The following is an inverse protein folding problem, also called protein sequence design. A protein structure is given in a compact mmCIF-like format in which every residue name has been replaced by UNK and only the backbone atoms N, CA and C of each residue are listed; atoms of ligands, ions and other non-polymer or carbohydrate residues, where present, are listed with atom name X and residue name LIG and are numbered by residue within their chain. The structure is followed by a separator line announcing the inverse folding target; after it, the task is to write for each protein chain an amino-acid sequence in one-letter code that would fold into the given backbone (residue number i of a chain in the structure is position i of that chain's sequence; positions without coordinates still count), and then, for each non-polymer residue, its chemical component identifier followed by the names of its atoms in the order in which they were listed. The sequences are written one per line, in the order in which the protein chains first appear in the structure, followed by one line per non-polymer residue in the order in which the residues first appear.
data_IF_504108766152
#
_entry.id   IF_504108766152
#
_cell.length_a   1.000
_cell.length_b   1.000
_cell.length_c   1.000
_cell.angle_alpha   90.00
_cell.angle_beta   90.00
_cell.angle_gamma   90.00
#
_symmetry.space_group_name_H-M   'P 1'
#
loop_
_entity.id
_entity.type
_entity.pdbx_description
1 polymer ?
#
# COMPACT_ATOMS: atom_id res chain seq x y z
N UNK A 1 15.39 -5.54 -71.37
CA UNK A 1 15.89 -5.03 -69.69
C UNK A 1 15.26 -3.57 -69.50
N UNK A 2 14.40 -3.53 -68.75
CA UNK A 2 14.00 -1.63 -68.81
C UNK A 2 12.81 -1.44 -67.72
N UNK A 3 13.29 -1.03 -66.53
CA UNK A 3 12.02 -0.31 -65.51
C UNK A 3 10.63 0.36 -66.18
N UNK A 4 9.74 -0.20 -65.50
CA UNK A 4 9.05 1.16 -64.74
C UNK A 4 7.96 0.12 -64.32
N UNK A 5 7.18 0.29 -63.44
CA UNK A 5 5.79 0.66 -62.62
C UNK A 5 6.17 1.02 -61.38
N UNK A 6 5.92 2.75 -61.02
CA UNK A 6 5.71 3.66 -60.49
C UNK A 6 3.94 2.80 -59.67
N UNK A 7 3.96 3.18 -58.56
CA UNK A 7 2.89 3.56 -58.18
C UNK A 7 1.63 2.77 -58.61
N UNK A 8 1.13 1.83 -57.28
CA UNK A 8 -0.29 2.16 -56.19
C UNK A 8 -0.18 2.12 -54.84
N UNK A 9 -0.85 2.97 -54.53
CA UNK A 9 -0.81 2.76 -52.90
C UNK A 9 -1.28 2.12 -51.94
N UNK A 10 -0.70 0.82 -51.41
CA UNK A 10 -1.25 0.77 -50.17
C UNK A 10 -1.86 1.26 -49.26
N UNK A 11 -3.14 1.52 -49.13
CA UNK A 11 -3.77 2.22 -47.79
C UNK A 11 -3.48 1.01 -47.00
N UNK A 12 -2.40 0.94 -46.15
CA UNK A 12 -2.79 0.27 -44.87
C UNK A 12 -3.45 0.84 -44.05
N UNK A 13 -4.57 0.66 -43.84
CA UNK A 13 -5.84 1.40 -42.78
C UNK A 13 -5.30 1.42 -41.26
N UNK A 14 -4.63 2.30 -40.97
CA UNK A 14 -4.25 2.79 -39.71
C UNK A 14 -5.74 2.14 -38.94
N UNK A 15 -5.91 1.02 -37.99
CA UNK A 15 -6.72 0.77 -37.23
C UNK A 15 -6.37 1.76 -35.89
N UNK A 16 -7.25 2.78 -35.98
CA UNK A 16 -6.91 3.42 -34.11
C UNK A 16 -7.60 2.48 -33.48
N UNK A 17 -6.72 1.95 -32.71
CA UNK A 17 -6.41 1.21 -31.91
C UNK A 17 -6.04 2.70 -30.50
N UNK A 18 -7.51 2.73 -30.17
CA UNK A 18 -7.57 3.93 -28.88
C UNK A 18 -6.52 3.37 -28.37
N UNK A 19 -5.52 3.39 -27.81
CA UNK A 19 -4.60 3.16 -26.73
C UNK A 19 -5.31 4.09 -25.19
N UNK A 20 -5.68 2.80 -24.73
CA UNK A 20 -6.72 3.57 -23.33
C UNK A 20 -5.22 3.25 -22.25
N UNK A 21 -4.66 4.72 -22.66
CA UNK A 21 -3.43 5.13 -21.65
C UNK A 21 -4.18 5.16 -19.94
N UNK A 22 -3.44 3.72 -19.56
CA UNK A 22 -3.32 3.86 -18.25
C UNK A 22 -3.13 5.26 -17.57
N UNK A 23 -4.33 5.76 -17.12
CA UNK A 23 -4.38 7.00 -16.13
C UNK A 23 -3.53 6.38 -15.04
N UNK A 24 -2.48 6.61 -15.22
CA UNK A 24 -1.61 6.85 -13.66
C UNK A 24 -1.84 8.07 -13.46
N UNK A 25 -2.88 8.52 -11.96
CA UNK A 25 -3.18 9.66 -11.63
C UNK A 25 -2.35 9.84 -10.73
N UNK A 26 -1.18 9.90 -10.64
CA UNK A 26 -0.36 10.46 -9.81
C UNK A 26 -0.52 11.85 -9.50
N UNK A 27 -1.56 12.11 -8.99
CA UNK A 27 -1.92 13.26 -7.90
C UNK A 27 -2.21 13.12 -6.31
N UNK A 28 -1.35 13.74 -6.00
CA UNK A 28 -1.58 13.33 -4.24
C UNK A 28 -2.61 14.65 -4.13
N UNK A 29 -3.74 14.06 -3.83
CA UNK A 29 -4.70 14.73 -3.03
C UNK A 29 -4.24 14.51 -1.74
N UNK A 30 -3.94 15.86 -1.19
CA UNK A 30 -4.01 15.67 0.05
C UNK A 30 -4.63 15.86 1.52
N UNK A 31 -6.07 15.69 0.59
CA UNK A 31 -7.08 15.72 1.59
C UNK A 31 -7.41 13.99 2.23
N UNK A 32 -6.73 13.20 1.16
CA UNK A 32 -7.26 11.77 1.52
C UNK A 32 -6.53 11.33 2.41
N UNK A 33 -7.35 10.79 3.55
CA UNK A 33 -6.07 9.92 4.74
C UNK A 33 -5.59 8.56 4.29
N UNK A 34 -5.28 7.46 4.85
CA UNK A 34 -4.51 6.54 4.36
C UNK A 34 -5.71 5.85 3.67
N UNK A 35 -4.78 5.13 2.74
CA UNK A 35 -5.75 4.28 1.72
C UNK A 35 -5.72 2.79 2.28
N UNK A 36 -6.27 2.56 2.97
CA UNK A 36 -6.16 1.34 3.69
C UNK A 36 -6.79 -0.03 2.90
N UNK A 37 -6.72 -0.89 2.80
CA UNK A 37 -7.06 -1.89 2.16
C UNK A 37 -8.46 -2.60 2.70
N UNK A 38 -9.44 -2.59 1.80
CA UNK A 38 -10.88 -2.57 2.69
C UNK A 38 -11.16 -4.31 2.83
N UNK A 39 -9.83 -5.15 2.68
CA UNK A 39 -9.72 -6.40 3.39
C UNK A 39 -8.88 -6.61 4.06
N UNK A 40 -9.38 -7.61 5.16
CA UNK A 40 -8.62 -7.67 6.55
C UNK A 40 -7.11 -9.43 6.05
N UNK A 41 -7.10 -8.99 4.72
CA UNK A 41 -6.47 -10.19 4.15
C UNK A 41 -4.74 -10.01 4.08
N UNK A 42 -4.10 -10.82 4.33
CA UNK A 42 -2.52 -10.60 4.81
C UNK A 42 -1.89 -11.02 3.13
N UNK A 43 -2.68 -12.13 2.71
CA UNK A 43 -2.24 -12.31 1.47
C UNK A 43 -2.89 -11.50 0.06
N UNK A 44 -3.94 -11.20 0.20
CA UNK A 44 -4.42 -9.39 -0.69
C UNK A 44 -3.27 -8.63 -0.79
N UNK A 45 -3.01 -8.32 0.93
CA UNK A 45 -2.16 -6.93 0.78
C UNK A 45 -0.36 -7.82 0.40
N UNK A 46 -0.20 -8.65 0.36
CA UNK A 46 0.88 -9.48 -0.43
C UNK A 46 0.62 -9.13 -2.11
N UNK A 47 -0.60 -9.87 -2.60
CA UNK A 47 -0.58 -9.71 -3.75
C UNK A 47 -0.37 -8.52 -4.38
N UNK A 48 -1.61 -7.39 -3.95
CA UNK A 48 -1.45 -5.43 -4.03
C UNK A 48 0.18 -5.67 -4.13
N UNK A 49 1.13 -5.81 -2.87
CA UNK A 49 2.37 -5.17 -3.23
C UNK A 49 3.01 -5.62 -4.01
N UNK A 50 3.02 -6.87 -4.25
CA UNK A 50 3.56 -7.13 -6.01
C UNK A 50 2.84 -6.47 -7.12
N UNK A 51 1.81 -6.44 -7.21
CA UNK A 51 1.47 -5.83 -7.99
C UNK A 51 1.80 -3.96 -8.68
N UNK A 52 1.62 -3.17 -7.52
CA UNK A 52 2.31 -2.04 -7.20
C UNK A 52 3.78 -1.60 -6.76
N UNK A 53 4.45 -3.01 -6.68
CA UNK A 53 5.88 -2.95 -6.46
C UNK A 53 6.12 -2.22 -5.06
N UNK A 54 5.20 -2.04 -3.96
CA UNK A 54 5.50 -1.45 -2.69
C UNK A 54 5.75 -2.37 -1.41
N UNK A 55 6.05 -2.24 -0.36
CA UNK A 55 6.38 -2.79 0.96
C UNK A 55 4.87 -2.56 1.14
N UNK A 56 4.39 -3.60 2.14
CA UNK A 56 3.28 -3.83 3.56
C UNK A 56 3.47 -2.51 4.71
N UNK A 57 2.66 -2.00 4.68
CA UNK A 57 2.66 -1.05 5.69
C UNK A 57 1.62 -2.05 6.56
N UNK A 58 1.76 -2.57 7.96
CA UNK A 58 0.34 -3.26 8.77
C UNK A 58 0.43 -2.79 10.45
N UNK A 59 -0.73 -1.97 10.45
CA UNK A 59 -1.01 -1.52 11.87
C UNK A 59 -1.97 -2.89 12.54
N UNK A 60 -1.50 -3.47 13.14
CA UNK A 60 -1.91 -4.84 14.73
C UNK A 60 -2.73 -3.70 15.26
N UNK A 61 -3.67 -3.73 15.77
CA UNK A 61 -4.43 -3.48 16.75
C UNK A 61 -5.47 -4.21 17.30
N UNK A 62 -6.25 -3.89 18.29
CA UNK A 62 -7.57 -4.29 19.00
C UNK A 62 -8.37 -3.48 19.11
N UNK A 63 -9.83 -3.51 19.26
CA UNK A 63 -11.02 -2.85 19.86
C UNK A 63 -10.50 -2.21 21.48
N UNK A 64 -10.06 -3.04 22.25
CA UNK A 64 -9.96 -2.37 23.57
C UNK A 64 -8.61 -1.49 23.63
N UNK A 65 -7.70 -1.52 22.78
CA UNK A 65 -6.68 -0.60 23.11
C UNK A 65 -6.85 0.33 22.94
N UNK A 66 -6.60 1.20 24.12
CA UNK A 66 -6.51 2.63 23.93
C UNK A 66 -5.33 3.55 23.16
N UNK A 67 -4.11 3.07 22.76
CA UNK A 67 -3.18 3.40 22.25
C UNK A 67 -3.67 3.08 20.64
N UNK A 68 -4.18 2.59 20.42
CA UNK A 68 -4.47 2.20 19.44
C UNK A 68 -5.21 3.46 18.78
N UNK A 69 -6.54 3.36 19.44
CA UNK A 69 -7.03 4.48 19.61
C UNK A 69 -6.47 5.71 19.28
N UNK A 70 -5.67 6.57 20.42
CA UNK A 70 -5.09 7.36 19.91
C UNK A 70 -3.95 7.86 19.15
N UNK A 71 -3.71 6.87 18.18
CA UNK A 71 -3.27 6.89 16.96
C UNK A 71 -4.26 7.18 15.92
N UNK A 72 -5.13 6.05 15.56
CA UNK A 72 -6.14 6.55 14.50
C UNK A 72 -6.59 7.95 14.71
N UNK A 73 -6.77 9.02 16.13
CA UNK A 73 -7.30 10.08 16.47
C UNK A 73 -6.40 11.07 15.82
N UNK A 74 -4.96 11.11 16.60
CA UNK A 74 -4.42 11.75 16.25
C UNK A 74 -2.95 11.88 15.70
N UNK A 75 -2.84 10.79 15.17
CA UNK A 75 -1.61 10.12 14.06
C UNK A 75 -1.66 9.77 13.11
N UNK A 76 -2.82 9.14 12.65
CA UNK A 76 -3.12 8.54 11.02
C UNK A 76 -4.03 9.77 10.15
N UNK A 77 -4.32 10.37 10.85
CA UNK A 77 -5.31 11.61 10.12
C UNK A 77 -4.00 12.54 9.89
N UNK A 78 -2.97 12.69 10.07
CA UNK A 78 -2.00 13.09 9.47
C UNK A 78 -1.64 13.38 8.04
N UNK A 79 -1.91 14.62 7.71
CA UNK A 79 -1.46 14.63 5.85
C UNK A 79 -0.23 14.07 5.99
N UNK A 80 0.85 14.62 6.60
CA UNK A 80 2.46 13.87 6.36
C UNK A 80 2.01 12.15 6.01
N UNK A 81 1.45 11.69 7.72
CA UNK A 81 1.41 10.55 7.49
C UNK A 81 0.69 9.70 6.03
N UNK A 82 -0.84 10.04 6.01
CA UNK A 82 -1.35 9.52 4.73
C UNK A 82 -0.32 9.62 3.13
N UNK A 83 0.23 10.84 3.25
CA UNK A 83 0.94 10.90 2.08
C UNK A 83 2.22 9.77 2.28
N UNK A 84 3.14 9.73 3.26
CA UNK A 84 4.04 8.61 3.49
C UNK A 84 3.94 7.50 3.24
N UNK A 85 2.58 7.46 3.78
CA UNK A 85 2.37 5.89 4.12
C UNK A 85 1.97 5.55 2.48
N UNK A 86 0.77 6.20 1.38
CA UNK A 86 0.21 6.14 0.11
C UNK A 86 1.36 6.10 -0.78
N UNK A 87 2.17 6.67 -0.50
CA UNK A 87 3.10 6.34 -1.70
C UNK A 87 4.31 5.88 -2.21
N UNK A 88 4.60 5.27 -0.63
CA UNK A 88 5.59 3.78 -0.63
C UNK A 88 4.83 2.64 -0.11
N UNK A 89 3.53 2.45 0.46
CA UNK A 89 3.27 1.13 1.21
C UNK A 89 1.69 0.92 0.40
N UNK A 90 1.67 -0.70 0.36
CA UNK A 90 0.26 -0.77 1.03
C UNK A 90 -0.22 -0.82 2.11
N UNK A 91 -1.24 -0.18 2.73
CA UNK A 91 -1.57 -0.21 4.15
C UNK A 91 -2.94 -1.63 4.48
N UNK A 92 -2.71 -1.99 5.51
CA UNK A 92 -3.25 -3.29 5.96
C UNK A 92 -3.32 -2.77 7.82
N UNK A 93 -4.54 -2.66 7.88
CA UNK A 93 -5.23 -2.97 9.26
C UNK A 93 -5.60 -4.25 9.64
N UNK A 94 -5.38 -4.93 10.62
CA UNK A 94 -5.61 -6.23 11.16
C UNK A 94 -5.68 -6.33 13.08
N UNK A 95 -6.93 -6.76 13.10
CA UNK A 95 -7.17 -6.77 14.71
C UNK A 95 -6.24 -7.85 14.94
N UNK A 96 -5.17 -7.62 15.96
CA UNK A 96 -4.69 -8.83 16.64
C UNK A 96 -5.17 -10.23 17.53
N UNK A 97 -6.35 -10.09 17.67
CA UNK A 97 -7.08 -11.02 18.06
C UNK A 97 -8.05 -11.98 16.94
N UNK A 98 -8.01 -11.56 15.65
CA UNK A 98 -8.55 -12.27 14.83
C UNK A 98 -7.72 -12.47 13.54
N UNK A 99 -8.59 -13.35 12.99
CA UNK A 99 -7.92 -13.71 11.58
C UNK A 99 -6.00 -14.43 10.81
N UNK A 100 -5.84 -13.19 9.91
CA UNK A 100 -4.43 -12.91 10.14
C UNK A 100 -3.71 -12.08 10.95
N UNK A 101 -4.44 -11.35 11.51
CA UNK A 101 -3.72 -10.78 12.85
C UNK A 101 -3.42 -11.56 14.12
N UNK A 102 -4.12 -12.46 13.78
CA UNK A 102 -4.16 -13.30 15.43
C UNK A 102 -2.98 -14.15 14.94
N UNK A 103 -2.83 -14.84 13.83
CA UNK A 103 -1.86 -15.22 13.25
C UNK A 103 -0.26 -14.60 13.58
N UNK A 104 -0.31 -13.28 13.00
CA UNK A 104 0.99 -12.87 12.95
C UNK A 104 1.45 -12.53 14.18
N UNK A 105 0.40 -12.08 15.31
CA UNK A 105 0.40 -12.00 16.95
C UNK A 105 1.04 -13.19 17.45
N UNK A 106 0.80 -14.31 17.25
CA UNK A 106 1.76 -15.73 17.20
C UNK A 106 2.64 -15.76 16.94
N UNK A 107 2.72 -15.39 15.30
CA UNK A 107 4.09 -16.12 14.87
C UNK A 107 5.76 -15.17 14.78
N UNK A 108 5.06 -13.61 14.84
CA UNK A 108 5.65 -13.10 15.55
C UNK A 108 6.25 -12.54 17.17
N UNK A 109 5.53 -13.52 17.90
CA UNK A 109 5.55 -13.07 19.32
C UNK A 109 5.36 -11.75 19.45
N UNK A 110 4.11 -11.20 18.96
CA UNK A 110 3.58 -9.94 19.17
C UNK A 110 3.49 -9.77 20.82
N UNK A 111 4.04 -8.39 21.36
CA UNK A 111 3.39 -8.63 23.30
C UNK A 111 2.69 -7.62 23.52
N UNK A 112 2.58 -6.73 22.30
CA UNK A 112 1.17 -5.98 22.94
C UNK A 112 1.06 -4.65 21.38
N UNK A 113 -0.14 -3.76 21.79
CA UNK A 113 -0.67 -2.97 20.94
C UNK A 113 -0.45 -1.66 21.01
N UNK A 114 -0.54 -0.72 19.85
CA UNK A 114 -0.30 -1.39 18.39
C UNK A 114 0.75 -1.83 18.22
N UNK A 115 1.03 -2.57 17.04
CA UNK A 115 2.03 -2.88 16.68
C UNK A 115 2.19 -2.40 15.08
N UNK A 116 2.99 -1.45 14.63
CA UNK A 116 3.12 -1.42 13.34
C UNK A 116 4.73 -2.08 12.63
N UNK A 117 3.93 -2.86 11.27
CA UNK A 117 5.00 -3.69 10.90
C UNK A 117 5.65 -2.78 9.21
N UNK A 118 6.66 -2.99 8.96
CA UNK A 118 6.47 -2.98 7.55
C UNK A 118 7.12 -4.13 7.26
N UNK A 119 6.22 -4.77 6.03
CA UNK A 119 6.27 -6.53 5.66
C UNK A 119 7.32 -6.20 3.91
N UNK A 120 7.69 -7.62 3.34
CA UNK A 120 8.24 -7.03 1.92
C UNK A 120 7.09 -7.51 1.58
N UNK A 121 7.10 -8.25 0.23
CA UNK A 121 5.74 -8.48 -0.81
C UNK A 121 5.64 -10.21 -0.33
N UNK A 122 6.80 -10.79 0.30
CA UNK A 122 6.95 -12.21 0.51
C UNK A 122 5.99 -12.34 1.83
N UNK A 123 6.25 -11.40 3.01
CA UNK A 123 5.70 -11.15 4.15
C UNK A 123 6.68 -11.63 4.98
N UNK A 124 7.84 -10.92 4.82
CA UNK A 124 9.09 -10.75 5.46
C UNK A 124 9.37 -9.88 6.16
N UNK A 125 9.23 -9.72 7.59
CA UNK A 125 9.47 -8.52 8.10
C UNK A 125 10.66 -7.72 7.95
N UNK A 126 10.51 -6.47 7.99
CA UNK A 126 11.70 -5.30 7.23
C UNK A 126 11.79 -4.36 8.43
N UNK A 127 10.63 -3.70 9.23
CA UNK A 127 10.47 -3.38 10.33
C UNK A 127 9.30 -3.57 11.24
N UNK A 128 9.71 -3.38 12.43
CA UNK A 128 8.65 -3.83 14.02
C UNK A 128 8.58 -2.66 14.27
N UNK A 129 7.73 -1.93 15.20
CA UNK A 129 7.66 -1.06 16.28
C UNK A 129 6.83 -1.41 17.19
N UNK A 130 6.34 -1.98 18.58
CA UNK A 130 5.23 -2.14 19.53
C UNK A 130 5.09 -0.95 20.40
N UNK A 131 3.77 -0.38 20.68
CA UNK A 131 3.41 0.64 21.43
C UNK A 131 3.25 1.64 20.38
N UNK A 132 2.83 2.75 21.12
CA UNK A 132 2.34 4.42 20.80
C UNK A 132 3.53 5.18 19.68
N UNK A 133 3.16 5.49 18.81
CA UNK A 133 3.85 6.12 18.08
C UNK A 133 3.13 7.75 17.47
N UNK A 134 4.12 9.13 18.33
CA UNK A 134 3.82 10.44 17.76
C UNK A 134 3.71 10.27 16.46
N UNK A 135 3.36 11.68 15.57
CA UNK A 135 3.94 11.78 14.79
C UNK A 135 5.03 11.48 13.72
N UNK A 136 6.13 12.07 14.24
CA UNK A 136 7.25 12.55 14.08
C UNK A 136 8.20 11.23 14.35
N UNK A 137 7.39 9.89 15.18
CA UNK A 137 8.12 9.17 15.75
C UNK A 137 7.82 8.20 14.13
N UNK A 138 6.04 7.76 13.93
CA UNK A 138 5.84 7.04 12.81
C UNK A 138 6.66 7.56 11.61
N UNK A 139 6.89 8.76 11.31
CA UNK A 139 6.97 9.12 9.81
C UNK A 139 8.74 8.54 10.36
N UNK A 140 9.47 8.65 11.19
CA UNK A 140 11.06 8.15 11.37
C UNK A 140 10.83 6.59 11.04
N UNK A 141 9.69 5.90 11.80
CA UNK A 141 9.33 4.60 11.27
C UNK A 141 9.57 4.25 10.11
N UNK A 142 8.76 5.08 9.41
CA UNK A 142 7.73 4.86 7.70
C UNK A 142 9.38 5.06 6.71
N UNK A 143 10.83 5.81 7.01
CA UNK A 143 11.75 6.30 6.34
C UNK A 143 12.71 5.04 6.66
#
# INVERSE_FOLDING_TARGET
MTKIFSLLVIVVALSSCKIKTPTTTSNPNPDKGIEWLNTASLSDAKQKSMEVNKLIFVDIETDWCGYCKKMKKNVFPQEMISTAINSNFVALSLDGEKGDGAKLVSTLNLEGFPTQLVLDAKGNVVKRHTGYLSTNQLLSFLK
#
